data_IF_942071748478
#
_entry.id   IF_942071748478
#
_cell.length_a   1.000
_cell.length_b   1.000
_cell.length_c   1.000
_cell.angle_alpha   90.00
_cell.angle_beta   90.00
_cell.angle_gamma   90.00
#
_symmetry.space_group_name_H-M   'P 1'
#
loop_
_entity.id
_entity.type
_entity.pdbx_description
1 polymer ?
#
# COMPACT_ATOMS: atom_id res chain seq x y z
N UNK A 1 21.11 -12.37 11.23
CA UNK A 1 20.39 -12.05 10.34
C UNK A 1 19.85 -11.01 9.60
N UNK A 2 20.92 -11.26 8.34
CA UNK A 2 20.90 -9.90 7.46
C UNK A 2 19.96 -9.08 7.38
N UNK A 3 19.47 -7.74 7.62
CA UNK A 3 18.47 -6.95 7.07
C UNK A 3 18.45 -6.86 5.84
N UNK A 4 17.25 -7.18 4.97
CA UNK A 4 17.43 -7.02 3.56
C UNK A 4 16.62 -5.61 3.26
N UNK A 5 17.72 -4.97 2.60
CA UNK A 5 17.44 -3.47 1.67
C UNK A 5 16.38 -3.24 1.05
N UNK A 6 15.28 -2.22 0.76
CA UNK A 6 13.99 -2.46 -0.77
C UNK A 6 14.45 -1.22 -0.69
N UNK A 7 14.14 -1.54 -2.40
CA UNK A 7 14.63 0.04 -3.08
C UNK A 7 12.78 0.17 -3.38
N UNK A 8 12.32 0.79 -3.47
CA UNK A 8 10.64 1.20 -4.42
C UNK A 8 10.77 1.50 -5.32
N UNK A 9 10.58 1.46 -6.42
CA UNK A 9 10.24 1.94 -7.51
C UNK A 9 8.67 2.21 -8.02
N UNK A 10 7.75 3.27 -7.21
CA UNK A 10 6.46 3.84 -7.54
C UNK A 10 6.12 4.26 -8.61
N UNK A 11 5.37 3.56 -9.47
CA UNK A 11 4.26 3.35 -10.84
C UNK A 11 3.15 4.30 -10.40
N UNK A 12 2.88 5.46 -10.41
CA UNK A 12 1.43 5.89 -10.10
C UNK A 12 1.20 6.40 -11.62
N UNK A 13 0.18 5.61 -12.01
CA UNK A 13 -0.56 5.78 -12.79
C UNK A 13 -1.74 6.76 -12.73
N UNK A 14 -1.91 7.73 -13.35
CA UNK A 14 -2.36 8.87 -13.69
C UNK A 14 -3.99 8.95 -14.41
N UNK A 15 -4.71 8.67 -13.75
CA UNK A 15 -6.25 8.34 -14.18
C UNK A 15 -7.01 10.16 -14.83
N UNK A 16 -7.29 10.21 -15.95
CA UNK A 16 -7.54 11.51 -16.63
C UNK A 16 -8.65 11.78 -15.67
N UNK A 17 -8.85 13.50 -16.11
CA UNK A 17 -9.77 13.98 -15.06
C UNK A 17 -11.21 14.30 -15.79
N UNK A 18 -12.12 13.78 -15.20
CA UNK A 18 -13.44 13.76 -15.67
C UNK A 18 -14.15 13.70 -13.70
N UNK A 19 -15.26 14.45 -13.90
CA UNK A 19 -15.71 14.85 -12.64
C UNK A 19 -16.42 14.15 -12.06
N UNK A 20 -16.17 14.06 -10.48
CA UNK A 20 -17.12 12.91 -9.63
C UNK A 20 -17.43 13.66 -8.17
N UNK A 21 -18.69 13.97 -7.90
CA UNK A 21 -19.25 14.64 -6.52
C UNK A 21 -18.59 13.29 -5.93
N UNK A 22 -18.83 13.97 -4.01
CA UNK A 22 -17.85 13.89 -2.97
C UNK A 22 -18.30 12.13 -2.47
N UNK A 23 -17.39 10.89 -3.25
CA UNK A 23 -17.25 9.58 -2.40
C UNK A 23 -15.89 9.37 -2.85
N UNK A 24 -14.80 8.94 -1.93
CA UNK A 24 -13.69 9.05 -2.09
C UNK A 24 -14.09 7.41 -3.23
N UNK A 25 -13.48 7.40 -4.01
CA UNK A 25 -13.61 6.50 -5.77
C UNK A 25 -12.40 5.98 -4.96
N UNK A 26 -12.57 4.47 -4.37
CA UNK A 26 -10.95 3.65 -3.90
C UNK A 26 -10.73 3.38 -5.00
N UNK A 27 -9.19 4.31 -5.04
CA UNK A 27 -7.82 4.01 -6.08
C UNK A 27 -7.91 2.33 -5.93
N UNK A 28 -8.11 1.58 -7.15
CA UNK A 28 -6.87 0.47 -7.27
C UNK A 28 -5.21 0.70 -7.23
N UNK A 29 -4.47 0.16 -6.20
CA UNK A 29 -3.05 0.19 -5.92
C UNK A 29 -2.80 -1.48 -5.66
N UNK A 30 -1.36 -1.26 -5.87
CA UNK A 30 -0.53 -2.90 -5.74
C UNK A 30 0.60 -2.31 -4.48
N UNK A 31 0.71 -2.88 -3.49
CA UNK A 31 1.77 -3.23 -2.92
C UNK A 31 2.45 -4.39 -3.70
N UNK A 32 4.31 -3.42 -3.79
CA UNK A 32 4.90 -4.86 -4.39
C UNK A 32 6.20 -5.28 -3.63
N UNK A 33 6.61 -6.12 -3.29
CA UNK A 33 8.16 -5.98 -2.17
C UNK A 33 9.30 -7.40 -3.61
N UNK A 34 10.31 -7.00 -2.84
CA UNK A 34 11.03 -8.02 -3.35
C UNK A 34 10.95 -9.38 -2.38
N UNK A 35 11.23 -10.45 -3.28
CA UNK A 35 10.80 -11.74 -2.59
C UNK A 35 12.58 -12.30 -1.51
N UNK A 36 11.75 -12.51 -0.88
CA UNK A 36 12.58 -13.05 0.31
C UNK A 36 13.72 -14.50 -0.82
N UNK A 37 14.90 -14.80 -0.27
CA UNK A 37 15.72 -15.28 -0.62
C UNK A 37 15.68 -16.57 -0.16
N UNK A 38 15.21 -16.94 1.24
CA UNK A 38 14.94 -17.68 1.83
C UNK A 38 14.17 -18.67 1.33
N UNK A 39 14.98 -20.08 1.03
CA UNK A 39 14.13 -21.10 0.62
C UNK A 39 12.75 -22.03 1.46
N UNK A 40 13.07 -21.47 2.61
CA UNK A 40 11.71 -22.43 3.67
C UNK A 40 10.60 -21.95 3.80
N UNK A 41 10.01 -20.61 3.11
CA UNK A 41 9.33 -19.48 3.39
C UNK A 41 7.87 -20.05 2.47
N UNK A 42 7.09 -20.33 2.98
CA UNK A 42 5.43 -20.64 1.79
C UNK A 42 4.67 -19.09 1.48
N UNK A 43 5.11 -18.33 1.83
CA UNK A 43 3.99 -16.99 1.89
C UNK A 43 4.25 -15.94 2.20
N UNK A 44 3.71 -15.04 2.02
CA UNK A 44 3.69 -13.34 3.29
C UNK A 44 2.38 -12.92 3.37
N UNK A 45 2.39 -12.79 4.81
CA UNK A 45 0.99 -12.17 5.14
C UNK A 45 1.03 -10.53 4.91
N UNK A 46 -0.03 -10.27 4.76
CA UNK A 46 -0.20 -8.90 3.99
C UNK A 46 -1.17 -8.22 5.47
N UNK A 47 -0.67 -6.77 6.33
CA UNK A 47 -1.44 -6.59 7.46
C UNK A 47 -1.81 -4.90 6.92
N UNK A 48 -3.01 -4.20 7.37
CA UNK A 48 -3.18 -2.88 7.68
C UNK A 48 -3.34 -2.57 8.86
N UNK A 49 -2.49 -1.25 9.68
CA UNK A 49 -2.86 -0.59 10.90
C UNK A 49 -4.28 -0.12 10.76
N UNK A 50 -5.24 -0.73 11.35
CA UNK A 50 -6.74 -0.38 11.60
C UNK A 50 -6.82 0.83 12.69
N UNK A 51 -6.46 0.62 13.99
CA UNK A 51 -5.78 1.75 15.55
C UNK A 51 -4.41 1.32 15.78
N UNK A 52 -3.72 2.76 16.31
CA UNK A 52 -2.46 2.78 17.06
C UNK A 52 -1.94 1.43 17.28
N UNK A 53 -0.81 0.37 17.01
CA UNK A 53 -0.46 -0.05 17.36
C UNK A 53 -2.01 -2.03 16.63
N UNK A 54 -2.46 -1.34 16.38
CA UNK A 54 -3.78 -2.66 16.11
C UNK A 54 -3.19 -2.75 14.43
N UNK A 55 -2.55 -4.12 14.39
CA UNK A 55 -2.58 -4.55 12.68
C UNK A 55 -4.02 -5.87 12.02
N UNK A 56 -4.53 -5.87 11.35
CA UNK A 56 -5.24 -6.66 10.93
C UNK A 56 -4.86 -7.33 9.60
N UNK A 57 -4.66 -8.64 9.68
CA UNK A 57 -4.74 -9.84 8.77
C UNK A 57 -5.84 -9.35 7.49
N UNK A 58 -4.84 -8.51 6.32
CA UNK A 58 -5.85 -8.47 5.33
C UNK A 58 -5.62 -9.31 3.95
N UNK A 59 -5.04 -10.13 4.23
CA UNK A 59 -4.51 -11.24 2.88
C UNK A 59 -3.22 -12.18 3.33
N UNK A 60 -3.07 -12.73 2.35
CA UNK A 60 -1.96 -13.55 2.10
C UNK A 60 -1.53 -14.08 0.80
N UNK A 61 0.06 -14.10 0.37
CA UNK A 61 0.16 -14.42 -0.98
C UNK A 61 1.52 -15.54 -1.17
N UNK A 62 1.38 -15.63 -1.78
CA UNK A 62 2.07 -17.11 -1.78
C UNK A 62 3.71 -16.44 -2.33
N UNK A 63 4.62 -17.53 -1.44
CA UNK A 63 6.43 -17.24 -1.57
C UNK A 63 6.01 -17.09 -3.57
N UNK A 64 5.78 -17.75 -4.57
CA UNK A 64 6.03 -17.94 -5.81
C UNK A 64 4.52 -17.41 -6.33
N UNK A 65 4.56 -16.76 -7.17
CA UNK A 65 5.29 -15.83 -8.14
C UNK A 65 5.66 -14.41 -7.44
N UNK A 66 6.75 -13.43 -8.53
CA UNK A 66 6.90 -12.55 -7.77
C UNK A 66 5.59 -11.70 -6.51
N UNK A 67 6.03 -11.25 -5.56
CA UNK A 67 4.66 -11.30 -4.45
C UNK A 67 4.31 -9.74 -4.97
N UNK A 68 3.30 -9.53 -4.88
CA UNK A 68 2.59 -8.45 -4.69
C UNK A 68 1.04 -9.09 -4.44
N UNK A 69 0.46 -7.59 -3.97
CA UNK A 69 -0.87 -7.34 -3.25
C UNK A 69 -1.79 -6.53 -3.56
N UNK A 70 -2.98 -6.52 -4.24
CA UNK A 70 -3.87 -5.48 -4.32
C UNK A 70 -4.41 -4.67 -3.35
N UNK A 71 -4.24 -3.51 -3.39
CA UNK A 71 -5.00 -2.63 -2.40
C UNK A 71 -6.19 -1.60 -2.93
N UNK A 72 -6.64 -0.73 -1.76
CA UNK A 72 -7.90 0.43 -2.58
C UNK A 72 -7.09 1.10 -1.73
N UNK A 73 -7.24 2.44 -2.42
CA UNK A 73 -6.62 3.56 -1.75
C UNK A 73 -7.71 4.66 -1.60
N UNK A 74 -8.47 5.41 -0.59
CA UNK A 74 -9.35 6.04 0.20
C UNK A 74 -9.25 7.53 -0.04
N UNK A 75 -7.89 7.58 -0.31
CA UNK A 75 -7.84 8.90 -0.13
C UNK A 75 -6.73 9.20 1.53
N UNK A 76 -7.18 8.47 2.22
CA UNK A 76 -6.50 8.68 3.78
C UNK A 76 -5.14 8.29 3.25
N UNK A 77 -4.66 8.95 4.83
CA UNK A 77 -3.18 7.96 4.86
C UNK A 77 -3.52 6.20 5.46
N UNK A 78 -3.10 5.73 5.22
CA UNK A 78 -3.26 3.72 5.03
C UNK A 78 -1.73 3.18 5.22
N UNK A 79 -1.39 2.76 6.28
CA UNK A 79 -0.35 2.10 6.30
C UNK A 79 -0.08 0.12 6.48
N UNK A 80 0.27 0.04 5.75
CA UNK A 80 0.57 -1.25 5.39
C UNK A 80 1.67 -2.64 6.15
N UNK A 81 1.89 -3.32 6.58
CA UNK A 81 2.92 -4.43 5.98
C UNK A 81 2.55 -5.23 6.27
N UNK A 82 3.74 -6.09 5.57
CA UNK A 82 4.08 -7.59 5.18
C UNK A 82 5.23 -8.03 6.06
N UNK A 83 4.38 -9.25 6.11
CA UNK A 83 5.86 -9.96 7.24
C UNK A 83 6.05 -11.47 5.69
N UNK A 84 6.78 -12.24 6.61
CA UNK A 84 7.24 -13.71 5.63
C UNK A 84 6.94 -14.62 6.65
N UNK A 85 6.28 -15.94 6.01
CA UNK A 85 5.99 -16.92 6.85
C UNK A 85 6.57 -18.51 5.89
N UNK A 86 6.63 -19.37 7.21
CA UNK A 86 6.93 -20.53 6.99
C UNK A 86 6.51 -21.68 7.89
N UNK A 87 6.35 -22.83 7.83
CA UNK A 87 5.15 -23.45 8.53
C UNK A 87 5.15 -23.58 10.66
N UNK A 88 6.50 -22.81 10.27
CA UNK A 88 6.54 -22.74 11.95
C UNK A 88 6.73 -21.07 12.56
N UNK A 89 6.83 -20.33 11.63
CA UNK A 89 7.61 -19.03 12.00
C UNK A 89 6.82 -18.25 11.07
N UNK A 90 6.58 -17.03 11.64
CA UNK A 90 6.23 -15.66 10.98
C UNK A 90 7.32 -14.21 11.25
N UNK A 91 8.02 -13.78 10.07
CA UNK A 91 9.08 -12.58 10.35
C UNK A 91 8.59 -11.23 11.46
N UNK A 92 9.39 -10.46 11.60
CA UNK A 92 9.22 -8.72 11.76
C UNK A 92 8.45 -8.65 10.48
N UNK A 93 7.58 -7.29 10.89
CA UNK A 93 7.15 -6.98 9.81
C UNK A 93 7.58 -5.86 9.13
N UNK A 94 7.84 -5.76 7.63
CA UNK A 94 7.97 -4.49 7.49
C UNK A 94 6.97 -3.69 6.74
N UNK A 95 6.41 -2.33 6.99
CA UNK A 95 6.29 -1.48 7.05
C UNK A 95 6.09 -0.24 5.47
N UNK A 96 4.89 -0.06 5.08
CA UNK A 96 4.90 1.27 3.79
C UNK A 96 3.37 2.09 4.17
N UNK A 97 3.58 3.41 4.49
CA UNK A 97 2.53 4.40 3.97
C UNK A 97 1.72 4.47 2.86
N UNK A 98 0.77 4.70 2.48
CA UNK A 98 0.26 5.49 1.53
C UNK A 98 0.55 6.99 1.27
N UNK A 99 1.08 7.50 0.23
CA UNK A 99 0.88 8.68 0.59
C UNK A 99 -0.69 9.27 0.47
N UNK A 100 -0.83 10.54 1.30
CA UNK A 100 -2.08 11.07 0.95
C UNK A 100 -2.10 12.01 -0.46
N UNK A 101 -3.42 11.66 -0.74
CA UNK A 101 -4.15 12.19 -2.38
C UNK A 101 -4.05 13.24 -1.77
N UNK A 102 -3.43 14.87 -2.84
CA UNK A 102 -3.43 16.03 -2.47
C UNK A 102 -4.93 16.51 -2.88
N UNK A 103 -5.68 16.57 -1.92
CA UNK A 103 -7.13 17.26 -2.62
C UNK A 103 -7.29 18.36 -3.73
N UNK A 104 -8.21 18.16 -4.51
CA UNK A 104 -8.56 19.08 -5.45
C UNK A 104 -8.69 20.61 -5.27
N UNK A 105 -7.79 21.53 -5.35
CA UNK A 105 -8.34 22.59 -4.81
C UNK A 105 -9.47 23.38 -5.08
N UNK A 106 -10.31 23.73 -3.76
CA UNK A 106 -11.37 24.41 -3.55
C UNK A 106 -11.39 25.58 -3.29
N UNK A 107 -12.26 26.54 -3.93
CA UNK A 107 -12.51 28.20 -3.77
C UNK A 107 -12.05 29.04 -5.40
N UNK A 108 -11.56 28.25 -5.92
CA UNK A 108 -11.51 28.73 -7.30
C UNK A 108 -12.51 29.87 -8.22
N UNK A 109 -11.97 31.05 -8.03
CA UNK A 109 -12.95 32.28 -8.18
C UNK A 109 -11.84 33.14 -9.33
N UNK A 110 -12.55 33.07 -10.07
CA UNK A 110 -12.40 34.29 -11.06
C UNK A 110 -12.59 35.88 -10.22
N UNK A 111 -11.37 36.69 -9.92
CA UNK A 111 -11.98 37.95 -9.61
C UNK A 111 -11.59 38.65 -11.00
N UNK A 112 -12.55 39.80 -10.68
CA UNK A 112 -12.60 40.60 -11.92
C UNK A 112 -11.13 41.79 -11.45
N UNK A 113 -10.24 42.30 -11.62
CA UNK A 113 -9.03 43.09 -11.32
C UNK A 113 -9.61 44.73 -12.00
N UNK A 114 -9.63 45.87 -11.52
CA UNK A 114 -10.53 46.77 -11.55
C UNK A 114 -9.08 48.01 -11.49
#
# INVERSE_FOLDING_TARGET
>A
MKKALIVLLMFVSLASPGANPPNPIAVPARLVWNANSELSITGYNVYKLTSPNVWTLVGTVPASPAPQFSIALDGTAQTYGVTATDPFFESDRATVGTPIRPGIPGGLRIISVQ
#
